data_IF_435724790263
#
_entry.id   IF_435724790263
#
_cell.length_a   1.000
_cell.length_b   1.000
_cell.length_c   1.000
_cell.angle_alpha   90.00
_cell.angle_beta   90.00
_cell.angle_gamma   90.00
#
_symmetry.space_group_name_H-M   'P 1'
#
loop_
_entity.id
_entity.type
_entity.pdbx_description
1 polymer ?
#
# COMPACT_ATOMS: atom_id res chain seq x y z
N UNK A 1 30.04 -62.65 -20.59
CA UNK A 1 30.02 -61.99 -18.81
C UNK A 1 30.65 -60.38 -19.14
N UNK A 2 29.55 -59.32 -19.77
CA UNK A 2 29.86 -58.12 -19.68
C UNK A 2 28.89 -57.47 -18.87
N UNK A 3 29.64 -57.07 -17.77
CA UNK A 3 28.84 -56.32 -16.82
C UNK A 3 28.88 -54.31 -17.65
N UNK A 4 28.00 -53.86 -17.40
CA UNK A 4 27.68 -52.89 -17.83
C UNK A 4 27.57 -51.93 -17.23
N UNK A 5 28.50 -51.29 -16.45
CA UNK A 5 28.95 -50.07 -15.72
C UNK A 5 27.74 -48.79 -15.91
N UNK A 6 26.90 -48.93 -15.81
CA UNK A 6 25.84 -47.52 -15.46
C UNK A 6 26.28 -46.39 -14.78
N UNK A 7 26.82 -45.96 -15.27
CA UNK A 7 26.63 -44.66 -14.41
C UNK A 7 26.30 -43.49 -14.57
N UNK A 8 25.39 -43.50 -13.35
CA UNK A 8 23.98 -42.65 -13.21
C UNK A 8 24.48 -41.03 -12.92
N UNK A 9 25.00 -40.24 -14.09
CA UNK A 9 25.18 -39.05 -14.02
C UNK A 9 23.97 -38.23 -13.22
N UNK A 10 23.93 -37.87 -11.73
CA UNK A 10 22.90 -36.92 -11.23
C UNK A 10 23.24 -35.83 -11.44
N UNK A 11 22.87 -35.10 -12.29
CA UNK A 11 22.71 -33.70 -12.43
C UNK A 11 22.12 -33.19 -11.18
N UNK A 12 22.64 -32.22 -10.46
CA UNK A 12 22.87 -31.30 -9.54
C UNK A 12 22.17 -30.07 -10.31
N UNK A 13 20.91 -30.22 -10.45
CA UNK A 13 20.32 -29.19 -10.25
C UNK A 13 19.34 -28.76 -9.33
N UNK A 14 20.05 -27.71 -8.52
CA UNK A 14 19.65 -27.29 -7.19
C UNK A 14 20.92 -26.02 -7.00
N UNK A 15 20.00 -24.85 -7.82
CA UNK A 15 20.17 -23.67 -7.73
C UNK A 15 18.92 -23.18 -7.50
N UNK A 16 18.13 -22.76 -6.88
CA UNK A 16 17.29 -21.84 -6.40
C UNK A 16 18.21 -21.02 -5.83
N UNK A 17 18.74 -20.03 -6.48
CA UNK A 17 19.01 -18.58 -5.79
C UNK A 17 17.86 -17.85 -5.00
N UNK A 18 18.14 -18.51 -3.96
CA UNK A 18 17.19 -17.75 -3.08
C UNK A 18 17.20 -15.90 -3.09
N UNK A 19 16.62 -15.79 -3.52
CA UNK A 19 16.56 -14.22 -4.46
C UNK A 19 17.14 -13.41 -2.88
N UNK A 20 18.32 -12.62 -3.26
CA UNK A 20 18.79 -11.78 -2.33
C UNK A 20 18.01 -10.70 -1.74
N UNK A 21 17.85 -10.00 -0.10
CA UNK A 21 17.35 -8.95 -0.07
C UNK A 21 17.43 -7.51 -1.26
N UNK A 22 18.57 -7.67 -1.52
CA UNK A 22 19.28 -6.63 -3.01
C UNK A 22 18.49 -6.56 -3.68
N UNK A 23 18.30 -7.86 -3.94
CA UNK A 23 17.27 -8.20 -5.56
C UNK A 23 15.84 -7.91 -5.22
N UNK A 24 15.46 -8.22 -3.87
CA UNK A 24 13.91 -7.76 -3.74
C UNK A 24 13.69 -6.14 -3.52
N UNK A 25 14.65 -5.75 -3.25
CA UNK A 25 14.59 -4.00 -3.11
C UNK A 25 14.98 -3.32 -4.71
N UNK A 26 15.60 -3.84 -5.32
CA UNK A 26 15.85 -3.86 -6.63
C UNK A 26 14.61 -3.82 -7.50
N UNK A 27 13.87 -5.01 -7.63
CA UNK A 27 12.47 -5.42 -7.95
C UNK A 27 11.45 -4.21 -7.63
N UNK A 28 11.46 -4.00 -6.04
CA UNK A 28 10.21 -3.11 -5.17
C UNK A 28 10.89 -1.94 -6.21
N UNK A 29 12.09 -1.02 -6.00
CA UNK A 29 12.75 0.09 -7.03
C UNK A 29 12.24 0.21 -8.59
N UNK A 30 12.27 -1.12 -9.35
CA UNK A 30 11.43 -1.43 -10.69
C UNK A 30 10.10 -1.28 -10.54
N UNK A 31 9.45 -1.75 -9.85
CA UNK A 31 7.65 -1.73 -9.95
C UNK A 31 7.30 -0.26 -9.65
N UNK A 32 8.17 0.43 -8.77
CA UNK A 32 7.58 1.81 -8.32
C UNK A 32 7.98 2.71 -9.19
N UNK A 33 8.80 3.03 -9.76
CA UNK A 33 9.40 3.82 -11.20
C UNK A 33 8.19 3.19 -12.30
N UNK A 34 8.57 1.95 -12.70
CA UNK A 34 7.27 1.63 -13.69
C UNK A 34 5.32 2.56 -13.17
N UNK A 35 5.26 2.31 -11.85
CA UNK A 35 3.78 2.51 -11.45
C UNK A 35 3.90 4.28 -11.59
N UNK A 36 4.65 4.67 -11.07
CA UNK A 36 4.86 6.21 -11.43
C UNK A 36 4.72 6.90 -12.99
N UNK A 37 5.41 6.27 -13.76
CA UNK A 37 5.68 6.54 -15.07
C UNK A 37 4.66 6.21 -16.19
N UNK A 38 3.85 5.63 -15.57
CA UNK A 38 2.80 4.76 -16.80
C UNK A 38 1.28 5.55 -16.31
N UNK A 39 0.32 5.33 -17.31
CA UNK A 39 -1.06 5.34 -17.05
C UNK A 39 -1.39 4.37 -16.18
N UNK A 40 -2.51 4.53 -15.45
CA UNK A 40 -3.09 3.18 -14.73
C UNK A 40 -4.47 3.47 -14.64
N UNK A 41 -5.18 2.37 -14.73
CA UNK A 41 -6.76 1.97 -15.24
C UNK A 41 -7.15 0.95 -14.33
N UNK A 42 -7.62 0.87 -13.28
CA UNK A 42 -7.79 -0.13 -12.32
C UNK A 42 -9.47 -0.31 -12.59
N UNK A 43 -10.08 -1.42 -12.29
CA UNK A 43 -11.19 -2.11 -12.57
C UNK A 43 -11.18 -2.85 -11.63
N UNK A 44 -12.36 -2.97 -11.45
CA UNK A 44 -13.05 -3.95 -10.35
C UNK A 44 -13.72 -5.21 -10.91
N UNK A 45 -13.74 -5.84 -10.15
CA UNK A 45 -14.94 -7.34 -10.78
C UNK A 45 -15.37 -7.86 -11.66
N UNK A 46 -16.36 -6.41 -11.66
CA UNK A 46 -16.77 -5.95 -13.27
C UNK A 46 -17.02 -5.61 -14.11
N UNK A 47 -16.06 -5.12 -14.26
CA UNK A 47 -15.05 -4.04 -15.27
C UNK A 47 -14.97 -3.15 -15.03
N UNK A 48 -15.53 -2.15 -14.06
CA UNK A 48 -16.11 -0.49 -13.53
C UNK A 48 -14.57 -0.16 -13.15
N UNK A 49 -14.34 0.90 -14.14
CA UNK A 49 -13.11 1.73 -13.42
C UNK A 49 -13.15 2.01 -12.31
N UNK A 50 -12.11 1.59 -11.27
CA UNK A 50 -12.25 2.19 -9.57
C UNK A 50 -11.10 3.65 -9.67
N UNK A 51 -10.06 3.42 -10.60
CA UNK A 51 -9.30 4.72 -10.64
C UNK A 51 -8.69 4.40 -12.14
N UNK A 52 -8.49 5.95 -12.49
CA UNK A 52 -7.82 6.43 -13.73
C UNK A 52 -6.60 7.25 -13.47
N UNK A 53 -5.45 6.76 -13.41
CA UNK A 53 -4.53 8.18 -13.21
C UNK A 53 -3.70 7.79 -14.47
N UNK A 54 -3.53 9.33 -14.83
CA UNK A 54 -2.12 9.74 -15.90
C UNK A 54 -0.73 9.66 -14.83
N UNK A 55 0.18 10.05 -15.99
CA UNK A 55 1.85 9.95 -15.31
C UNK A 55 1.65 10.55 -13.87
N UNK A 56 2.29 9.88 -12.66
CA UNK A 56 2.11 10.74 -11.83
C UNK A 56 3.57 11.64 -11.81
N UNK A 57 3.09 12.89 -10.96
CA UNK A 57 4.16 13.98 -10.76
C UNK A 57 4.63 13.56 -9.28
N UNK A 58 5.73 13.49 -8.79
CA UNK A 58 6.43 13.16 -7.42
C UNK A 58 7.27 15.01 -7.47
N UNK A 59 6.76 15.57 -6.44
CA UNK A 59 7.22 16.50 -5.51
C UNK A 59 7.48 16.16 -4.43
N UNK A 60 8.86 16.96 -3.77
CA UNK A 60 9.22 16.94 -2.54
C UNK A 60 8.38 17.56 -1.24
N UNK A 61 8.67 17.06 -0.12
CA UNK A 61 8.08 17.50 0.86
C UNK A 61 8.06 19.22 0.86
N UNK A 62 9.35 19.46 0.86
CA UNK A 62 9.83 20.96 0.77
C UNK A 62 8.47 22.17 -0.07
N UNK A 63 8.20 21.05 -1.55
CA UNK A 63 7.49 22.08 -2.49
C UNK A 63 5.82 21.79 -1.83
N UNK A 64 5.44 20.85 -1.19
CA UNK A 64 4.44 20.08 -0.36
C UNK A 64 4.36 21.41 0.67
N UNK A 65 5.00 21.50 1.50
CA UNK A 65 4.87 23.10 2.25
C UNK A 65 4.84 24.25 2.07
N UNK A 66 5.63 24.36 0.57
CA UNK A 66 5.50 25.75 0.03
C UNK A 66 4.29 25.30 -0.62
N UNK A 67 3.24 24.32 -1.16
CA UNK A 67 2.00 25.05 -1.57
C UNK A 67 0.87 25.18 -0.78
N UNK A 68 1.00 24.93 0.64
CA UNK A 68 -0.09 25.07 1.65
C UNK A 68 -0.07 23.40 2.67
N UNK A 69 0.35 22.38 2.33
CA UNK A 69 0.49 21.67 1.90
C UNK A 69 -0.94 20.92 2.01
N UNK A 70 -0.41 20.75 0.18
CA UNK A 70 -1.70 20.57 -0.51
C UNK A 70 -0.96 19.85 -1.88
N UNK A 71 -1.45 19.24 -2.78
CA UNK A 71 -1.53 18.41 -4.06
C UNK A 71 -1.86 18.38 -4.98
N UNK A 72 -1.26 19.26 -6.04
CA UNK A 72 -2.55 19.73 -7.24
C UNK A 72 -2.75 18.17 -8.25
N UNK A 73 -3.68 18.65 -8.48
CA UNK A 73 -4.68 17.22 -8.84
C UNK A 73 -4.65 17.80 -9.93
N UNK A 74 -4.90 18.32 -11.29
CA UNK A 74 -4.83 18.62 -12.39
C UNK A 74 -3.32 18.18 -13.01
N UNK A 75 -2.08 17.73 -11.86
CA UNK A 75 -0.98 17.95 -12.65
C UNK A 75 -0.48 16.19 -12.31
N UNK A 76 -1.79 15.75 -11.43
CA UNK A 76 -1.16 14.04 -10.54
C UNK A 76 -0.05 14.12 -9.67
N UNK A 77 -0.08 15.40 -8.73
CA UNK A 77 0.82 15.28 -7.60
C UNK A 77 1.24 14.49 -6.66
N UNK A 78 2.11 14.25 -6.43
CA UNK A 78 1.86 12.93 -5.06
C UNK A 78 3.75 13.78 -4.48
N UNK A 79 3.20 13.75 -3.14
CA UNK A 79 4.40 13.81 -2.31
C UNK A 79 5.00 13.13 -2.14
N UNK A 80 6.55 13.03 -2.01
CA UNK A 80 7.23 11.83 -1.43
C UNK A 80 7.71 11.84 -0.42
N UNK A 81 7.42 11.58 0.76
CA UNK A 81 8.23 11.51 2.57
C UNK A 81 9.15 10.45 2.74
N UNK A 82 10.55 11.06 1.87
CA UNK A 82 12.14 10.52 2.21
C UNK A 82 12.18 9.64 3.02
N UNK A 83 11.59 10.13 4.20
CA UNK A 83 11.95 9.23 5.52
C UNK A 83 11.00 7.84 5.74
N UNK A 84 9.89 7.80 5.11
CA UNK A 84 8.87 6.70 5.29
C UNK A 84 8.91 6.02 3.62
N UNK A 85 9.04 6.49 2.99
CA UNK A 85 9.24 6.06 1.52
C UNK A 85 8.01 6.55 0.76
N UNK A 86 6.40 6.77 1.43
CA UNK A 86 4.99 6.78 1.25
C UNK A 86 5.29 7.95 0.20
N UNK A 87 4.61 7.53 -1.29
CA UNK A 87 3.97 8.76 -1.80
C UNK A 87 2.21 9.10 -1.27
N UNK A 88 2.08 10.68 -1.07
CA UNK A 88 0.65 10.91 -1.16
C UNK A 88 0.20 12.13 -1.69
N UNK A 89 -1.12 11.84 -2.34
CA UNK A 89 -1.89 12.72 -2.83
C UNK A 89 -3.08 12.89 -2.08
N UNK A 90 -3.58 14.21 -2.07
CA UNK A 90 -4.82 14.74 -0.81
C UNK A 90 -5.68 15.02 -2.74
N UNK A 91 -6.13 14.07 -2.17
CA UNK A 91 -7.90 14.59 -3.13
C UNK A 91 -8.41 15.33 -2.91
N UNK A 92 -8.66 16.02 -1.36
CA UNK A 92 -9.63 16.89 -0.96
C UNK A 92 -9.33 16.57 0.87
N UNK A 93 -9.71 17.87 1.45
CA UNK A 93 -8.92 18.07 2.58
C UNK A 93 -9.85 17.65 3.60
N UNK A 94 -10.14 17.67 4.51
CA UNK A 94 -11.58 16.90 5.54
C UNK A 94 -11.78 18.37 5.95
N UNK A 95 -13.18 18.60 6.51
CA UNK A 95 -13.36 19.77 7.68
C UNK A 95 -13.33 19.19 8.85
N UNK A 96 -12.75 18.28 9.42
CA UNK A 96 -12.62 18.22 10.41
C UNK A 96 -11.64 18.77 11.43
N UNK A 97 -11.41 18.67 12.82
CA UNK A 97 -10.59 18.64 13.53
C UNK A 97 -9.49 17.91 13.54
N UNK A 98 -7.97 18.17 13.17
CA UNK A 98 -6.96 17.27 13.57
C UNK A 98 -7.10 16.36 15.05
N UNK A 99 -6.62 15.36 15.12
CA UNK A 99 -6.55 14.93 16.29
C UNK A 99 -5.36 15.43 17.07
N UNK A 100 -5.74 16.06 18.43
CA UNK A 100 -4.76 16.91 19.14
C UNK A 100 -3.92 16.19 19.95
N UNK A 101 -2.87 16.57 20.74
CA UNK A 101 -1.82 15.74 21.58
C UNK A 101 -2.74 15.87 22.59
N UNK A 102 -2.83 14.37 23.27
CA UNK A 102 -2.83 13.64 24.07
C UNK A 102 -4.63 13.14 23.65
N UNK A 103 -5.00 13.13 22.73
CA UNK A 103 -6.13 12.74 21.89
C UNK A 103 -6.05 11.19 21.86
N UNK A 104 -7.21 10.52 21.77
CA UNK A 104 -7.45 9.70 20.89
C UNK A 104 -8.91 9.56 20.19
N UNK A 105 -9.01 9.01 19.06
CA UNK A 105 -10.19 9.09 18.20
C UNK A 105 -10.16 8.03 17.78
N UNK A 106 -11.39 7.27 17.13
CA UNK A 106 -11.39 6.03 16.05
C UNK A 106 -12.08 6.70 14.83
N UNK A 107 -11.03 6.27 13.72
CA UNK A 107 -11.11 6.72 12.46
C UNK A 107 -11.58 5.56 11.47
N UNK A 108 -12.86 5.70 10.82
CA UNK A 108 -13.61 4.88 9.76
C UNK A 108 -12.75 5.18 8.73
N UNK A 109 -12.40 3.91 7.68
CA UNK A 109 -11.39 4.26 6.55
C UNK A 109 -12.45 2.75 5.58
N UNK A 110 -12.42 4.00 4.17
CA UNK A 110 -12.61 2.97 3.13
C UNK A 110 -11.68 2.92 2.23
N UNK A 111 -11.68 1.65 1.60
CA UNK A 111 -9.65 2.15 0.41
C UNK A 111 -10.09 1.10 -0.53
N UNK A 112 -9.13 1.25 -1.31
CA UNK A 112 -8.68 0.13 -2.55
C UNK A 112 -7.18 -0.03 -2.31
N UNK A 113 -6.58 -1.27 -1.49
CA UNK A 113 -5.37 -1.83 -1.92
C UNK A 113 -5.11 -2.49 -3.01
N UNK A 114 -4.15 -1.95 -3.65
CA UNK A 114 -3.35 -2.27 -4.83
C UNK A 114 -2.02 -2.73 -4.97
N UNK A 115 -1.31 -4.36 -5.52
CA UNK A 115 -0.17 -4.59 -4.99
C UNK A 115 0.45 -4.18 -6.30
N UNK A 116 1.39 -3.40 -6.40
CA UNK A 116 2.28 -2.99 -7.34
C UNK A 116 2.86 -4.07 -8.23
N UNK A 117 3.70 -4.81 -7.42
CA UNK A 117 4.27 -5.79 -7.78
C UNK A 117 3.85 -6.95 -8.57
N UNK A 118 2.49 -7.02 -7.89
CA UNK A 118 1.76 -8.09 -8.28
C UNK A 118 0.90 -7.79 -9.59
N UNK A 119 0.73 -6.42 -9.52
CA UNK A 119 -0.10 -5.54 -11.02
C UNK A 119 -1.44 -6.02 -10.68
N UNK A 120 -2.06 -6.32 -9.61
CA UNK A 120 -3.53 -6.70 -8.80
C UNK A 120 -4.32 -5.80 -7.70
N UNK A 121 -5.66 -6.04 -7.97
CA UNK A 121 -6.13 -5.06 -7.00
C UNK A 121 -6.41 -6.32 -5.26
N UNK A 122 -5.82 -5.98 -4.67
CA UNK A 122 -5.36 -6.87 -3.43
C UNK A 122 -6.36 -7.01 -2.38
N UNK A 123 -7.18 -6.12 -2.10
CA UNK A 123 -8.34 -6.06 -1.21
C UNK A 123 -8.89 -4.23 -1.35
N UNK A 124 -10.20 -4.72 -0.89
CA UNK A 124 -11.05 -3.53 -1.11
C UNK A 124 -12.32 -3.68 0.09
N UNK A 125 -12.84 -2.70 0.63
CA UNK A 125 -14.29 -2.71 1.44
C UNK A 125 -15.04 -1.16 0.71
N UNK A 126 -14.93 -1.39 -0.75
CA UNK A 126 -15.79 -0.66 -1.22
C UNK A 126 -17.10 -0.98 -1.87
N UNK A 127 -16.78 -2.44 -2.12
CA UNK A 127 -18.19 -3.33 -2.64
C UNK A 127 -19.22 -2.86 -1.85
N UNK A 128 -20.66 -3.58 -2.12
CA UNK A 128 -21.39 -3.19 -1.29
C UNK A 128 -21.64 -4.61 -0.02
N UNK A 129 -20.69 -5.85 -0.29
CA UNK A 129 -20.88 -6.93 0.70
C UNK A 129 -19.96 -6.21 1.57
N UNK A 130 -18.73 -5.76 1.12
CA UNK A 130 -17.73 -5.43 2.62
C UNK A 130 -18.27 -3.72 2.72
N UNK A 131 -19.21 -3.31 2.25
CA UNK A 131 -19.75 -1.83 2.81
C UNK A 131 -20.16 -1.67 4.14
N UNK A 132 -20.74 -2.65 4.70
CA UNK A 132 -21.46 -2.80 5.95
C UNK A 132 -20.35 -3.05 7.01
N UNK A 133 -18.53 -4.10 6.83
CA UNK A 133 -17.82 -3.83 7.93
C UNK A 133 -16.63 -2.68 6.96
N UNK A 134 -16.66 -1.52 7.21
CA UNK A 134 -15.39 -0.62 7.20
C UNK A 134 -14.08 -1.31 8.34
N UNK A 135 -13.11 -0.76 7.92
CA UNK A 135 -12.11 -0.66 8.32
C UNK A 135 -12.05 0.31 9.49
N UNK A 136 -11.98 0.08 10.84
CA UNK A 136 -11.65 0.96 11.90
C UNK A 136 -10.57 0.87 12.41
N UNK A 137 -10.06 1.92 12.64
CA UNK A 137 -8.68 2.67 13.24
C UNK A 137 -8.78 2.96 14.73
N UNK A 138 -8.36 2.83 15.76
CA UNK A 138 -8.22 3.56 16.73
C UNK A 138 -6.68 4.20 16.38
N UNK A 139 -6.43 5.70 16.69
CA UNK A 139 -5.72 6.40 16.46
C UNK A 139 -5.29 7.29 17.50
N UNK A 140 -4.21 7.54 17.84
CA UNK A 140 -3.81 8.48 19.36
C UNK A 140 -2.47 9.25 19.07
N UNK A 141 -2.79 10.55 19.22
CA UNK A 141 -2.03 11.51 19.23
C UNK A 141 -1.29 11.62 20.55
N UNK A 142 0.72 11.39 20.40
CA UNK A 142 0.86 11.07 21.78
C UNK A 142 2.21 12.46 21.30
N UNK A 143 2.21 13.35 21.90
CA UNK A 143 2.95 14.55 21.92
C UNK A 143 2.95 15.01 20.40
N UNK A 144 2.33 14.91 19.38
CA UNK A 144 2.80 15.16 18.06
C UNK A 144 3.17 14.24 17.45
N UNK A 145 2.97 12.94 17.99
CA UNK A 145 3.27 11.45 17.08
C UNK A 145 2.44 10.62 17.15
N UNK A 146 1.48 10.29 15.96
CA UNK A 146 0.77 9.60 15.26
C UNK A 146 0.80 8.38 15.61
N UNK A 147 -0.17 7.78 16.30
CA UNK A 147 0.06 6.06 16.50
C UNK A 147 -1.00 5.43 16.46
N UNK A 148 -1.33 4.24 15.42
CA UNK A 148 -2.99 3.64 14.88
C UNK A 148 -2.53 2.74 15.46
N UNK A 149 -3.51 1.49 15.83
CA UNK A 149 -4.09 0.02 15.49
C UNK A 149 -5.17 -0.17 14.79
N UNK A 150 -5.18 -1.41 13.74
CA UNK A 150 -6.80 -2.18 13.54
C UNK A 150 -7.29 -2.23 14.31
N UNK A 151 -8.60 -1.86 14.86
CA UNK A 151 -9.70 -2.19 15.58
C UNK A 151 -9.98 -3.59 15.66
N UNK A 152 -10.23 -4.63 15.89
CA UNK A 152 -10.49 -6.31 16.36
C UNK A 152 -11.15 -6.29 16.91
N UNK A 153 -12.30 -5.44 17.78
CA UNK A 153 -13.14 -5.65 18.62
C UNK A 153 -14.40 -5.80 18.04
N UNK A 154 -14.42 -4.36 16.88
CA UNK A 154 -15.99 -4.09 16.11
C UNK A 154 -15.32 -4.86 14.96
N UNK A 155 -17.04 -5.80 15.04
CA UNK A 155 -17.15 -6.49 13.34
C UNK A 155 -16.28 -7.82 13.48
N UNK A 156 -15.79 -8.29 14.22
CA UNK A 156 -14.61 -9.05 14.23
C UNK A 156 -13.39 -8.82 13.05
N UNK A 157 -13.12 -7.07 13.22
CA UNK A 157 -12.44 -6.76 12.61
C UNK A 157 -12.29 -6.62 11.51
N UNK A 158 -11.52 -5.85 10.41
CA UNK A 158 -11.82 -4.80 9.45
C UNK A 158 -11.16 -5.94 8.43
N UNK A 159 -11.10 -5.75 7.23
CA UNK A 159 -10.82 -6.83 5.90
C UNK A 159 -9.08 -6.37 6.22
N UNK A 160 -8.76 -5.45 6.54
CA UNK A 160 -7.09 -5.62 6.71
C UNK A 160 -6.58 -6.45 7.80
N UNK A 161 -7.32 -6.53 9.06
CA UNK A 161 -7.29 -7.59 10.25
C UNK A 161 -7.54 -9.12 9.55
N UNK A 162 -8.39 -9.22 8.59
CA UNK A 162 -9.19 -10.80 8.25
C UNK A 162 -7.89 -11.49 7.45
N UNK A 163 -6.81 -10.59 6.79
CA UNK A 163 -6.38 -11.00 5.70
C UNK A 163 -5.28 -11.01 6.10
N UNK A 164 -4.36 -10.10 6.84
CA UNK A 164 -2.88 -10.07 7.54
C UNK A 164 -2.85 -10.24 9.09
N UNK A 165 -3.75 -10.53 9.32
CA UNK A 165 -3.74 -11.07 10.74
C UNK A 165 -3.02 -10.42 11.86
N UNK A 166 -2.57 -9.14 11.32
CA UNK A 166 -1.73 -8.27 11.77
C UNK A 166 -2.75 -6.69 12.66
N UNK A 167 -2.41 -6.23 13.84
CA UNK A 167 -3.27 -5.16 14.60
C UNK A 167 -2.44 -3.70 13.66
N UNK A 168 -1.02 -3.96 13.29
CA UNK A 168 -0.22 -2.95 13.08
C UNK A 168 -0.93 -1.99 11.98
N UNK A 169 -0.81 -1.04 11.88
CA UNK A 169 -1.36 0.00 10.60
C UNK A 169 -0.30 0.41 9.76
N UNK A 170 -0.39 -0.01 8.43
CA UNK A 170 0.76 0.08 7.66
C UNK A 170 1.36 1.86 7.39
N UNK A 171 2.72 2.19 6.80
CA UNK A 171 2.70 3.75 6.89
C UNK A 171 2.10 4.35 5.68
N UNK A 172 1.88 5.13 5.87
CA UNK A 172 0.61 6.12 4.79
C UNK A 172 -0.87 5.86 5.33
N UNK A 173 -1.23 4.75 6.15
CA UNK A 173 -2.30 4.75 6.67
C UNK A 173 -3.07 5.94 7.10
#
# INVERSE_FOLDING_TARGET
MCVALCTVATALWSCDEDETYADQKEKERKAIAGFLSRNLTLLDAQGDTLLSTGKIKVITEQQFLAQDSVTNLDENEYVLFTNTGVYMQIVRKGPGEPIRSGESKRVICRYYEYNILGDSLQTSNQTPYWATNPEVLDVSNNSGSLTASFNTTLNGGGAMYMIYKNISVPNGW
#
